data_IF_687234073587
#
_entry.id   IF_687234073587
#
_cell.length_a   1.000
_cell.length_b   1.000
_cell.length_c   1.000
_cell.angle_alpha   90.00
_cell.angle_beta   90.00
_cell.angle_gamma   90.00
#
_symmetry.space_group_name_H-M   'P 1'
#
loop_
_entity.id
_entity.type
_entity.pdbx_description
1 polymer ?
#
# COMPACT_ATOMS: atom_id res chain seq x y z
N UNK A 1 -26.64 37.84 -8.25
CA UNK A 1 -26.76 36.75 -8.62
C UNK A 1 -27.14 35.85 -9.63
N UNK A 2 -26.23 35.61 -10.84
CA UNK A 2 -26.41 35.15 -11.77
C UNK A 2 -26.67 33.56 -11.16
N UNK A 3 -27.20 32.32 -11.48
CA UNK A 3 -27.21 30.76 -11.19
C UNK A 3 -25.31 30.49 -12.15
N UNK A 4 -24.71 30.22 -11.34
CA UNK A 4 -23.42 29.43 -12.27
C UNK A 4 -23.93 28.04 -12.77
N UNK A 5 -23.74 27.78 -14.09
CA UNK A 5 -24.12 26.87 -14.76
C UNK A 5 -23.05 26.09 -14.28
N UNK A 6 -23.67 24.49 -13.80
CA UNK A 6 -23.03 23.55 -12.84
C UNK A 6 -22.17 23.10 -13.85
N UNK A 7 -21.10 23.79 -14.22
CA UNK A 7 -19.76 22.63 -14.56
C UNK A 7 -19.89 20.95 -14.39
N UNK A 8 -19.53 20.22 -14.93
CA UNK A 8 -19.78 18.85 -14.00
C UNK A 8 -18.68 17.99 -15.26
N UNK A 9 -17.69 17.68 -14.04
CA UNK A 9 -16.61 16.98 -14.83
C UNK A 9 -16.54 15.42 -14.37
N UNK A 10 -15.81 14.56 -15.23
CA UNK A 10 -15.79 13.06 -14.96
C UNK A 10 -14.10 12.86 -13.83
N UNK A 11 -14.86 11.88 -13.03
CA UNK A 11 -13.46 12.01 -12.10
C UNK A 11 -12.68 10.98 -12.90
N UNK A 12 -11.29 11.08 -12.57
CA UNK A 12 -10.28 10.36 -13.21
C UNK A 12 -10.07 8.89 -12.33
N UNK A 13 -10.65 8.80 -11.15
CA UNK A 13 -10.51 7.52 -10.61
C UNK A 13 -11.63 6.78 -10.87
N UNK A 14 -12.82 7.12 -11.25
CA UNK A 14 -14.03 5.98 -11.40
C UNK A 14 -14.77 6.44 -12.36
N UNK A 15 -14.35 7.32 -12.99
CA UNK A 15 -15.23 8.19 -14.19
C UNK A 15 -16.93 8.28 -13.67
N UNK A 16 -17.03 8.41 -12.38
CA UNK A 16 -18.52 9.72 -11.75
C UNK A 16 -18.16 10.76 -12.18
N UNK A 17 -19.71 11.01 -12.47
CA UNK A 17 -19.66 12.09 -13.09
C UNK A 17 -19.73 13.21 -12.04
N UNK A 18 -19.20 14.23 -11.60
CA UNK A 18 -18.75 14.97 -10.61
C UNK A 18 -19.18 16.54 -10.51
N UNK A 19 -19.31 17.80 -9.57
CA UNK A 19 -19.70 18.87 -9.82
C UNK A 19 -18.17 19.37 -9.98
N UNK A 20 -17.67 20.44 -10.72
CA UNK A 20 -16.54 20.63 -11.40
C UNK A 20 -15.87 21.60 -10.11
N UNK A 21 -16.37 22.10 -9.10
CA UNK A 21 -16.34 22.91 -7.80
C UNK A 21 -16.39 21.96 -6.87
N UNK A 22 -16.45 20.34 -6.53
CA UNK A 22 -16.19 19.73 -5.59
C UNK A 22 -14.77 19.56 -5.29
N UNK A 23 -14.43 19.66 -4.18
CA UNK A 23 -13.41 19.61 -3.36
C UNK A 23 -13.07 17.74 -3.07
N UNK A 24 -13.80 17.07 -3.30
CA UNK A 24 -13.85 15.29 -3.21
C UNK A 24 -14.69 14.69 -4.07
N UNK A 25 -14.87 13.25 -4.43
CA UNK A 25 -15.92 12.24 -5.45
C UNK A 25 -16.42 11.98 -3.99
N UNK A 26 -17.69 11.99 -4.39
CA UNK A 26 -18.48 11.23 -3.53
C UNK A 26 -18.94 9.51 -4.24
N UNK A 27 -18.19 9.28 -4.84
CA UNK A 27 -18.04 7.91 -5.25
C UNK A 27 -17.28 7.22 -4.91
N UNK A 28 -15.77 7.93 -4.29
CA UNK A 28 -14.66 7.06 -4.77
C UNK A 28 -13.75 7.55 -3.34
N UNK A 29 -14.25 8.70 -2.73
CA UNK A 29 -13.28 9.31 -1.92
C UNK A 29 -11.99 10.34 -2.97
N UNK A 30 -11.60 9.98 -3.85
CA UNK A 30 -10.56 11.17 -4.60
C UNK A 30 -10.98 12.81 -3.89
N UNK A 31 -9.75 13.43 -3.53
CA UNK A 31 -9.79 14.52 -3.41
C UNK A 31 -9.09 15.03 -4.36
N UNK A 32 -10.07 15.76 -4.63
CA UNK A 32 -9.33 16.87 -5.58
C UNK A 32 -8.48 18.24 -5.67
N UNK A 33 -7.35 18.35 -5.95
CA UNK A 33 -6.32 19.48 -5.63
C UNK A 33 -7.25 20.84 -6.28
N UNK A 34 -7.85 21.45 -5.38
CA UNK A 34 -8.17 22.95 -5.27
C UNK A 34 -7.33 23.69 -5.53
N UNK A 35 -6.50 24.11 -6.32
CA UNK A 35 -5.30 25.86 -6.72
C UNK A 35 -6.05 26.87 -5.63
N UNK A 36 -5.54 26.69 -4.62
CA UNK A 36 -5.42 28.04 -3.62
C UNK A 36 -4.33 28.32 -3.06
N UNK A 37 -3.38 29.01 -3.36
CA UNK A 37 -2.51 29.58 -2.47
C UNK A 37 -2.75 30.56 -1.40
N UNK A 38 -2.96 30.13 -0.17
CA UNK A 38 -1.72 30.41 0.54
C UNK A 38 -1.46 29.56 1.54
N UNK A 39 0.01 29.65 2.66
CA UNK A 39 0.62 30.07 3.88
C UNK A 39 -0.15 28.41 4.44
N UNK A 40 0.91 28.35 5.02
CA UNK A 40 1.74 27.89 6.47
C UNK A 40 0.78 27.27 7.35
N UNK A 41 1.94 26.88 8.53
CA UNK A 41 1.45 26.61 10.23
C UNK A 41 0.45 25.98 10.75
N UNK A 42 0.83 24.67 10.99
CA UNK A 42 0.72 23.73 12.41
C UNK A 42 -0.06 22.97 12.83
N UNK A 43 0.10 21.68 13.89
CA UNK A 43 -0.52 21.11 14.35
C UNK A 43 -1.13 19.54 13.82
N UNK A 44 0.22 18.42 14.72
CA UNK A 44 0.22 17.40 16.15
C UNK A 44 -1.63 17.21 16.44
N UNK A 45 -1.67 15.97 16.80
CA UNK A 45 -0.66 14.75 17.30
C UNK A 45 -1.84 13.62 17.76
N UNK A 46 -1.25 12.46 18.02
CA UNK A 46 -0.96 11.81 18.94
C UNK A 46 -1.01 10.12 18.70
N UNK A 47 -0.26 9.46 18.97
CA UNK A 47 -0.21 7.93 19.60
C UNK A 47 -0.10 6.96 18.11
N UNK A 48 0.50 5.32 18.49
CA UNK A 48 0.87 5.13 18.99
C UNK A 48 1.93 3.88 18.71
N UNK A 49 3.24 3.95 19.79
CA UNK A 49 4.45 3.43 19.26
C UNK A 49 4.38 1.46 19.15
N UNK A 50 4.34 1.46 18.67
CA UNK A 50 5.43 -0.48 18.50
C UNK A 50 7.23 -0.04 18.00
N UNK A 51 7.99 -0.66 18.65
CA UNK A 51 9.42 -0.15 18.79
C UNK A 51 10.19 -0.61 17.07
N UNK A 52 10.62 0.60 16.33
CA UNK A 52 11.35 -0.20 15.42
C UNK A 52 12.29 1.46 15.31
N UNK A 53 13.46 1.36 15.71
CA UNK A 53 14.72 2.62 15.78
C UNK A 53 15.18 2.61 14.16
N UNK A 54 15.13 3.69 13.53
CA UNK A 54 15.93 4.97 13.23
C UNK A 54 15.51 6.06 12.60
N UNK A 55 16.35 7.22 13.14
CA UNK A 55 16.17 8.98 13.27
C UNK A 55 16.29 9.08 11.08
N UNK A 56 15.94 9.92 10.86
CA UNK A 56 16.68 10.59 9.08
C UNK A 56 15.61 11.19 8.45
N UNK A 57 15.21 12.27 8.67
CA UNK A 57 15.35 13.40 7.40
C UNK A 57 14.57 13.08 6.03
N UNK A 58 14.10 14.49 6.16
CA UNK A 58 12.72 14.73 4.82
C UNK A 58 13.00 14.49 3.38
N UNK A 59 14.56 13.59 3.03
CA UNK A 59 14.77 13.44 1.62
C UNK A 59 14.39 12.40 1.40
N UNK A 60 13.84 11.32 2.27
CA UNK A 60 13.59 9.96 1.85
C UNK A 60 12.15 9.26 1.37
N UNK A 61 11.51 10.19 0.69
CA UNK A 61 9.96 9.76 0.08
C UNK A 61 10.45 9.00 -0.82
N UNK A 62 10.96 8.98 -2.16
CA UNK A 62 11.30 7.56 -3.10
C UNK A 62 11.72 6.91 -2.99
N UNK A 63 12.37 6.82 -1.80
CA UNK A 63 13.19 5.24 -1.12
C UNK A 63 12.00 4.61 -0.96
N UNK A 64 11.43 5.18 0.34
CA UNK A 64 10.57 4.71 1.30
C UNK A 64 9.17 4.07 0.26
N UNK A 65 8.57 4.56 -0.24
CA UNK A 65 7.78 4.47 -1.62
C UNK A 65 8.56 2.84 -2.17
N UNK A 66 9.50 3.17 -2.89
CA UNK A 66 9.80 1.85 -3.34
C UNK A 66 10.36 0.70 -2.45
N UNK A 67 10.72 0.82 -0.90
CA UNK A 67 10.60 -0.04 -0.23
C UNK A 67 9.27 -0.99 0.35
N UNK A 68 8.38 0.04 0.30
CA UNK A 68 7.49 -0.64 0.32
C UNK A 68 6.89 -0.95 -0.50
N UNK A 69 6.66 -0.64 -2.07
CA UNK A 69 6.53 -1.83 -3.15
C UNK A 69 7.24 -2.70 -3.15
N UNK A 70 8.39 -2.79 -2.96
CA UNK A 70 9.15 -4.24 -3.03
C UNK A 70 9.00 -5.05 -1.84
N UNK A 71 8.89 -4.78 -0.80
CA UNK A 71 8.01 -5.37 0.55
C UNK A 71 6.85 -6.14 0.16
N UNK A 72 5.49 -5.03 -0.26
CA UNK A 72 4.45 -5.87 -0.61
C UNK A 72 4.58 -6.35 -1.22
N UNK A 73 5.59 -6.65 -2.72
CA UNK A 73 5.76 -7.78 -3.48
C UNK A 73 6.12 -8.95 -2.82
N UNK A 74 7.55 -8.95 -2.06
CA UNK A 74 7.93 -9.99 -1.55
C UNK A 74 7.13 -10.72 -1.05
N UNK A 75 6.01 -9.72 0.40
CA UNK A 75 5.46 -10.56 1.34
C UNK A 75 3.92 -11.18 0.40
N UNK A 76 3.51 -10.83 -0.37
CA UNK A 76 2.44 -11.75 -1.37
C UNK A 76 3.44 -12.61 -1.83
N UNK A 77 4.51 -12.92 -2.70
CA UNK A 77 5.65 -14.13 -3.06
C UNK A 77 5.64 -14.86 -1.56
N UNK A 78 6.09 -14.29 -1.05
CA UNK A 78 6.47 -15.35 0.22
C UNK A 78 5.46 -16.09 1.06
N UNK A 79 3.95 -14.92 1.22
CA UNK A 79 3.03 -15.44 1.84
C UNK A 79 2.17 -16.74 1.77
N UNK A 80 1.67 -16.58 -0.20
CA UNK A 80 1.09 -17.40 -1.05
C UNK A 80 1.78 -18.25 -1.28
N UNK A 81 2.58 -18.42 -2.54
CA UNK A 81 2.84 -18.79 -3.14
C UNK A 81 4.21 -19.82 -2.24
N UNK A 82 4.97 -19.05 -1.88
CA UNK A 82 6.37 -19.70 -0.94
C UNK A 82 5.36 -20.77 0.40
N UNK A 83 5.05 -20.39 0.66
CA UNK A 83 4.35 -20.68 1.68
C UNK A 83 3.30 -22.22 1.17
N UNK A 84 2.78 -22.35 0.24
CA UNK A 84 2.30 -23.44 -0.19
C UNK A 84 3.29 -24.21 -0.97
N UNK A 85 4.35 -23.74 -1.90
CA UNK A 85 5.57 -24.57 -2.13
C UNK A 85 6.33 -25.00 -0.75
N UNK A 86 6.46 -24.68 0.28
CA UNK A 86 7.25 -25.07 1.51
C UNK A 86 6.10 -26.05 2.33
N UNK A 87 5.31 -26.05 2.50
CA UNK A 87 4.26 -27.17 2.75
C UNK A 87 4.43 -28.31 1.84
N UNK A 88 4.35 -28.09 0.45
CA UNK A 88 4.91 -29.70 -0.38
C UNK A 88 5.40 -29.95 -0.13
N UNK A 89 6.73 -29.19 -0.06
CA UNK A 89 7.99 -29.36 -0.43
C UNK A 89 8.79 -30.38 1.23
N UNK A 90 8.20 -29.68 2.33
CA UNK A 90 8.42 -30.20 3.47
C UNK A 90 7.39 -31.82 3.54
N UNK A 91 6.17 -31.77 3.26
CA UNK A 91 5.22 -33.21 3.31
C UNK A 91 6.67 -34.31 2.16
N UNK A 92 6.88 -33.57 1.32
CA UNK A 92 7.35 -34.57 0.16
C UNK A 92 9.12 -35.00 0.74
N UNK A 93 9.90 -33.61 1.38
CA UNK A 93 11.30 -34.48 2.04
C UNK A 93 11.06 -35.14 3.53
N UNK A 94 10.00 -35.08 4.09
CA UNK A 94 9.32 -35.63 5.34
C UNK A 94 11.08 -35.76 6.27
N UNK A 95 10.71 -34.51 6.89
CA UNK A 95 12.01 -33.90 7.17
C UNK A 95 11.19 -33.92 9.01
N UNK A 96 11.33 -34.84 9.84
CA UNK A 96 10.77 -35.04 11.34
C UNK A 96 11.23 -33.83 12.12
N UNK A 97 10.19 -33.11 12.59
CA UNK A 97 9.88 -31.70 13.30
C UNK A 97 10.10 -32.24 14.61
N UNK A 98 11.28 -32.76 14.92
CA UNK A 98 10.69 -33.71 16.57
C UNK A 98 9.73 -34.67 17.38
N UNK A 99 8.70 -34.53 17.19
CA UNK A 99 7.23 -35.24 17.31
C UNK A 99 6.48 -35.45 16.06
N UNK A 100 6.47 -34.59 15.24
CA UNK A 100 4.99 -34.65 14.29
C UNK A 100 5.47 -35.43 12.98
N UNK A 101 4.94 -36.70 13.05
CA UNK A 101 4.65 -37.82 11.87
C UNK A 101 3.77 -37.71 11.31
N UNK A 102 3.09 -36.71 11.06
CA UNK A 102 1.35 -36.72 10.60
C UNK A 102 1.50 -35.90 9.22
N UNK A 103 2.35 -36.73 8.40
CA UNK A 103 2.58 -35.39 6.59
C UNK A 103 1.04 -36.24 5.85
N UNK A 104 0.34 -36.74 6.14
CA UNK A 104 -0.59 -36.93 5.40
C UNK A 104 -2.06 -36.30 5.54
N UNK A 105 -2.02 -35.44 6.66
CA UNK A 105 -3.18 -34.70 7.03
C UNK A 105 -2.44 -33.15 7.10
N UNK A 106 -3.44 -32.24 6.87
CA UNK A 106 -3.56 -31.16 7.22
C UNK A 106 -2.97 -31.01 9.17
N UNK A 107 -2.17 -31.15 9.57
CA UNK A 107 -1.90 -31.33 10.93
C UNK A 107 -1.80 -29.84 11.76
N UNK A 108 -1.82 -29.71 12.35
CA UNK A 108 -1.83 -28.11 13.15
C UNK A 108 -0.99 -27.38 13.21
N UNK A 109 0.39 -28.39 12.37
CA UNK A 109 1.46 -27.22 12.54
C UNK A 109 1.27 -26.46 10.66
N UNK A 110 0.58 -27.70 10.28
CA UNK A 110 0.51 -26.63 8.42
C UNK A 110 -0.49 -25.60 8.84
N UNK A 111 -1.55 -25.90 9.44
CA UNK A 111 -2.75 -25.38 9.25
C UNK A 111 -1.86 -23.83 10.13
N UNK A 112 -1.31 -23.55 11.24
CA UNK A 112 -0.58 -22.43 11.82
C UNK A 112 -0.05 -22.24 10.75
N UNK A 113 0.65 -22.27 9.89
CA UNK A 113 1.40 -21.96 8.55
C UNK A 113 0.81 -21.48 7.60
N UNK A 114 -0.03 -22.56 7.25
CA UNK A 114 -0.79 -21.77 6.28
C UNK A 114 -1.98 -20.43 6.76
N UNK A 115 -2.31 -20.18 8.10
CA UNK A 115 -3.10 -19.01 9.00
C UNK A 115 -1.74 -18.23 8.63
N UNK A 116 -0.52 -18.21 9.55
CA UNK A 116 0.69 -17.00 9.33
C UNK A 116 0.61 -16.62 7.80
N UNK A 117 0.64 -17.41 6.80
CA UNK A 117 0.74 -17.17 5.61
C UNK A 117 0.09 -16.03 4.91
N UNK A 118 -1.19 -16.91 5.37
CA UNK A 118 -2.50 -15.71 4.87
C UNK A 118 -2.77 -14.54 5.48
N UNK A 119 -2.18 -14.01 6.90
CA UNK A 119 -2.03 -13.20 7.09
C UNK A 119 -0.58 -12.08 7.00
N UNK A 120 0.16 -12.78 6.47
CA UNK A 120 1.13 -11.77 6.07
C UNK A 120 0.43 -11.55 4.19
N UNK A 121 0.18 -12.75 3.75
CA UNK A 121 -0.32 -12.37 2.15
C UNK A 121 -1.54 -10.99 2.43
N UNK A 122 -2.56 -10.77 2.84
CA UNK A 122 -3.05 -9.68 3.65
C UNK A 122 -2.19 -8.29 4.17
N UNK A 123 -1.19 -8.09 4.34
CA UNK A 123 -0.05 -7.68 4.79
C UNK A 123 0.40 -6.86 3.51
N UNK A 124 0.85 -8.30 2.99
CA UNK A 124 1.91 -7.86 1.78
C UNK A 124 0.56 -6.95 0.57
N UNK A 125 -1.00 -7.64 0.43
CA UNK A 125 -1.80 -6.48 -0.76
C UNK A 125 -2.13 -5.27 -0.23
N UNK A 126 -2.28 -4.94 0.99
CA UNK A 126 -2.46 -3.84 2.38
C UNK A 126 -1.10 -3.03 1.52
N UNK A 127 0.07 -3.17 1.57
CA UNK A 127 1.19 -2.47 1.68
C UNK A 127 1.09 -2.14 0.43
N UNK A 128 1.36 -2.96 -1.18
CA UNK A 128 0.91 -2.92 -2.31
C UNK A 128 -0.10 -1.72 -2.48
N UNK A 129 -1.34 -1.86 -2.10
CA UNK A 129 -2.50 -1.07 -2.40
C UNK A 129 -1.97 0.51 -2.07
N UNK A 130 -1.77 0.46 -0.89
CA UNK A 130 -0.61 1.92 -0.03
C UNK A 130 0.09 2.28 -1.40
N UNK A 131 0.85 1.19 -1.49
CA UNK A 131 2.54 2.07 -2.61
C UNK A 131 1.41 2.69 -3.83
N UNK A 132 0.77 1.73 -4.34
CA UNK A 132 -0.19 2.37 -5.93
C UNK A 132 -0.75 3.57 -5.37
N UNK A 133 -1.52 3.50 -4.31
CA UNK A 133 -2.23 4.86 -3.83
C UNK A 133 -1.64 5.97 -3.70
N UNK A 134 -0.04 6.14 -2.93
CA UNK A 134 0.57 7.14 -3.22
C UNK A 134 1.53 7.88 -3.97
N UNK A 135 2.12 6.94 -4.65
CA UNK A 135 3.01 7.11 -6.10
C UNK A 135 2.39 8.26 -7.22
N UNK A 136 1.12 8.15 -6.97
CA UNK A 136 1.17 9.61 -7.91
C UNK A 136 0.19 11.19 -6.89
N UNK A 137 0.56 12.23 -7.13
CA UNK A 137 1.59 12.37 -8.34
C UNK A 137 2.99 13.20 -7.95
N UNK A 138 3.85 13.46 -6.91
CA UNK A 138 4.53 14.27 -7.15
C UNK A 138 5.87 14.01 -7.56
N UNK A 139 6.38 12.68 -7.58
CA UNK A 139 7.65 12.29 -8.34
C UNK A 139 7.87 12.93 -9.99
N UNK A 140 6.46 12.78 -10.78
CA UNK A 140 5.96 12.84 -12.44
C UNK A 140 6.99 14.47 -12.13
N UNK A 141 5.85 15.51 -11.44
CA UNK A 141 6.16 16.94 -11.24
C UNK A 141 8.04 17.42 -10.94
N UNK A 142 8.31 16.55 -10.52
CA UNK A 142 9.99 16.82 -9.76
C UNK A 142 11.01 15.94 -11.01
N UNK A 143 10.65 15.24 -12.21
CA UNK A 143 11.47 14.70 -13.15
C UNK A 143 11.49 15.52 -14.52
N UNK A 144 9.99 16.77 -14.29
CA UNK A 144 9.52 17.56 -15.26
C UNK A 144 10.18 18.62 -14.93
N UNK A 145 10.33 18.94 -13.63
CA UNK A 145 10.83 20.30 -13.53
C UNK A 145 12.31 20.03 -13.40
N UNK A 146 12.87 19.11 -12.89
CA UNK A 146 13.91 18.95 -13.14
C UNK A 146 15.25 18.95 -14.77
N UNK A 147 14.18 18.52 -15.59
CA UNK A 147 14.44 18.58 -17.12
C UNK A 147 14.26 19.82 -17.49
N UNK A 148 12.77 20.78 -16.74
CA UNK A 148 12.90 22.00 -17.36
C UNK A 148 14.21 23.21 -17.06
N UNK A 149 15.02 22.81 -15.85
CA UNK A 149 16.42 23.68 -15.52
C UNK A 149 17.44 22.65 -15.92
N UNK A 150 17.75 21.97 -17.04
CA UNK A 150 18.69 21.59 -17.33
C UNK A 150 18.58 21.74 -18.93
#
# INVERSE_FOLDING_TARGET
MAPSQGLVAECPTCQATVPADATECPQCGEQFESEVPPRGTSGSAIGVVEDSEDEGTREKSGRREKFLFYTGIALIVFGGPGIALGSWLHDVLRIPVEQYTAFDTFGAFNRLVTAVGLIVLIVGIVCLILSLRLSRPTDVEKDLSALRES
#
